data_IF_781198171749
#
_entry.id   IF_781198171749
#
_cell.length_a   1.000
_cell.length_b   1.000
_cell.length_c   1.000
_cell.angle_alpha   90.00
_cell.angle_beta   90.00
_cell.angle_gamma   90.00
#
_symmetry.space_group_name_H-M   'P 1'
#
loop_
_entity.id
_entity.type
_entity.pdbx_description
1 polymer ?
#
# COMPACT_ATOMS: atom_id res chain seq x y z
N UNK A 1 9.60 -12.97 -33.18
CA UNK A 1 7.97 -13.06 -32.45
C UNK A 1 8.79 -12.87 -30.63
N UNK A 2 9.08 -11.20 -30.51
CA UNK A 2 9.56 -10.58 -29.19
C UNK A 2 8.47 -10.65 -28.81
N UNK A 3 9.12 -11.61 -27.14
CA UNK A 3 8.24 -11.57 -25.90
C UNK A 3 8.73 -10.10 -25.55
N UNK A 4 8.05 -8.76 -25.70
CA UNK A 4 8.12 -7.84 -24.82
C UNK A 4 7.76 -8.73 -23.57
N UNK A 5 8.99 -8.37 -22.71
CA UNK A 5 9.01 -8.72 -21.45
C UNK A 5 8.49 -7.31 -20.77
N UNK A 6 7.25 -7.19 -20.56
CA UNK A 6 6.72 -5.99 -19.77
C UNK A 6 7.00 -5.74 -18.25
N UNK A 7 8.17 -4.47 -18.50
CA UNK A 7 8.94 -3.21 -17.16
C UNK A 7 9.24 -4.32 -16.25
N UNK A 8 10.45 -4.73 -16.17
CA UNK A 8 11.56 -5.48 -14.75
C UNK A 8 10.85 -4.73 -13.69
N UNK A 9 10.16 -5.67 -12.93
CA UNK A 9 10.50 -4.94 -11.60
C UNK A 9 11.01 -6.46 -10.44
N UNK A 10 11.07 -5.59 -9.65
CA UNK A 10 11.78 -6.55 -8.37
C UNK A 10 11.28 -6.25 -7.11
N UNK A 11 11.17 -7.81 -5.98
CA UNK A 11 10.60 -7.33 -4.65
C UNK A 11 11.83 -6.85 -4.19
N UNK A 12 11.45 -5.48 -3.43
CA UNK A 12 12.77 -4.61 -2.62
C UNK A 12 12.43 -4.56 -1.31
N UNK A 13 10.57 -5.05 -0.81
CA UNK A 13 10.90 -4.98 0.30
C UNK A 13 9.65 -5.97 1.04
N UNK A 14 9.59 -6.47 1.93
CA UNK A 14 8.38 -7.55 1.86
C UNK A 14 8.22 -7.52 3.71
N UNK A 15 7.69 -6.81 4.70
CA UNK A 15 7.08 -6.69 5.66
C UNK A 15 6.23 -6.56 6.47
N UNK A 16 5.90 -6.91 7.76
CA UNK A 16 5.06 -6.28 8.56
C UNK A 16 5.01 -4.78 9.11
N UNK A 17 4.12 -3.91 8.72
CA UNK A 17 4.40 -2.66 9.05
C UNK A 17 3.26 -2.11 9.91
N UNK A 18 3.78 -1.66 11.04
CA UNK A 18 2.95 -1.51 11.99
C UNK A 18 2.81 0.28 12.04
N UNK A 19 1.32 0.35 12.25
CA UNK A 19 0.70 1.67 12.25
C UNK A 19 -0.41 2.00 13.76
N UNK A 20 -0.80 3.08 13.77
CA UNK A 20 -1.46 3.53 14.62
C UNK A 20 -2.93 3.77 14.11
N UNK A 21 -3.98 3.34 14.31
CA UNK A 21 -5.32 2.90 13.15
C UNK A 21 -5.99 4.79 13.59
N UNK A 22 -6.69 4.91 13.09
CA UNK A 22 -7.85 6.18 13.31
C UNK A 22 -8.04 6.93 15.02
N UNK A 23 -8.25 5.74 15.61
CA UNK A 23 -8.47 5.76 17.16
C UNK A 23 -7.48 5.50 17.87
N UNK A 24 -6.15 5.90 17.40
CA UNK A 24 -4.61 5.25 17.76
C UNK A 24 -4.70 4.16 18.34
N UNK A 25 -4.90 3.33 18.34
CA UNK A 25 -4.87 1.74 18.37
C UNK A 25 -3.54 1.59 17.58
N UNK A 26 -2.62 0.27 18.20
CA UNK A 26 -1.80 -0.50 17.70
C UNK A 26 -2.35 -1.46 16.53
N UNK A 27 -2.17 -1.45 14.97
CA UNK A 27 -2.76 -1.78 14.17
C UNK A 27 -1.59 -2.63 13.23
N UNK A 28 -1.28 -3.29 12.31
CA UNK A 28 -0.69 -4.03 11.42
C UNK A 28 -0.97 -4.70 10.10
N UNK A 29 -0.21 -4.66 9.13
CA UNK A 29 -0.43 -4.83 7.66
C UNK A 29 0.70 -5.08 7.36
N UNK A 30 0.81 -6.19 6.11
CA UNK A 30 1.69 -6.40 5.21
C UNK A 30 2.21 -5.51 3.93
N UNK A 31 3.12 -5.08 3.89
CA UNK A 31 3.75 -4.16 3.15
C UNK A 31 4.83 -4.64 2.11
N UNK A 32 4.73 -5.09 1.00
CA UNK A 32 5.45 -5.58 -0.40
C UNK A 32 5.70 -4.52 -1.11
N UNK A 33 6.95 -4.36 -1.21
CA UNK A 33 7.69 -3.03 -2.15
C UNK A 33 8.25 -3.63 -3.43
N UNK A 34 7.63 -3.42 -4.66
CA UNK A 34 8.71 -3.48 -5.91
C UNK A 34 9.46 -2.51 -6.57
N UNK A 35 10.19 -2.66 -6.74
CA UNK A 35 11.53 -1.28 -7.50
C UNK A 35 11.20 -1.77 -9.26
N UNK A 36 11.08 -0.65 -10.00
CA UNK A 36 11.15 -0.97 -11.24
C UNK A 36 12.93 -0.90 -11.81
N UNK A 37 13.07 -2.04 -12.71
CA UNK A 37 14.56 -2.09 -13.16
C UNK A 37 14.58 -0.80 -14.13
N UNK A 38 13.80 -0.25 -14.97
CA UNK A 38 14.32 0.53 -15.62
C UNK A 38 13.98 2.38 -14.93
N UNK A 39 14.44 2.95 -15.30
CA UNK A 39 14.70 4.93 -14.24
C UNK A 39 13.23 5.31 -15.31
N UNK A 40 12.43 5.90 -14.12
CA UNK A 40 11.09 6.50 -15.28
C UNK A 40 9.41 5.86 -14.56
N UNK A 41 9.73 4.45 -14.55
CA UNK A 41 8.69 4.10 -13.92
C UNK A 41 8.11 4.48 -12.14
N UNK A 42 7.06 3.83 -12.02
CA UNK A 42 6.62 4.60 -10.47
C UNK A 42 7.06 3.47 -9.52
N UNK A 43 7.42 3.01 -8.52
CA UNK A 43 7.44 2.18 -7.49
C UNK A 43 5.93 1.21 -6.89
N UNK A 44 5.95 0.17 -7.23
CA UNK A 44 4.52 -0.93 -6.45
C UNK A 44 4.84 -1.17 -5.31
N UNK A 45 3.22 -0.47 -4.52
CA UNK A 45 3.42 -1.09 -3.42
C UNK A 45 1.98 -1.55 -2.60
N UNK A 46 2.25 -2.98 -2.49
CA UNK A 46 1.11 -3.64 -2.04
C UNK A 46 1.01 -3.58 -0.48
N UNK A 47 -0.13 -3.24 -0.05
CA UNK A 47 -0.33 -2.76 1.54
C UNK A 47 -1.25 -4.16 1.79
N UNK A 48 -1.31 -5.42 2.09
CA UNK A 48 -2.12 -6.16 2.42
C UNK A 48 -2.61 -6.81 4.02
N UNK A 49 -4.05 -6.62 4.13
CA UNK A 49 -4.54 -6.51 5.36
C UNK A 49 -4.44 -8.07 5.98
N UNK A 50 -4.20 -8.49 7.20
CA UNK A 50 -3.81 -9.10 7.67
C UNK A 50 -5.33 -10.21 8.72
N UNK A 51 -5.48 -11.02 8.66
CA UNK A 51 -6.54 -11.74 9.55
C UNK A 51 -6.45 -11.48 11.08
N UNK A 52 -5.27 -11.35 11.61
CA UNK A 52 -4.89 -10.74 12.94
C UNK A 52 -4.11 -9.57 13.29
N UNK A 53 -4.62 -8.58 12.56
CA UNK A 53 -4.82 -7.33 12.68
C UNK A 53 -5.45 -6.67 14.10
N UNK A 54 -5.44 -6.04 14.94
CA UNK A 54 -6.12 -5.96 16.23
C UNK A 54 -6.63 -4.73 15.82
N UNK A 55 -6.08 -3.80 15.30
CA UNK A 55 -6.90 -2.66 14.86
C UNK A 55 -7.73 -2.17 13.88
N UNK A 56 -7.80 -0.68 13.55
CA UNK A 56 -8.90 -0.75 12.32
C UNK A 56 -7.96 -1.26 10.91
N UNK A 57 -8.74 -1.45 9.93
CA UNK A 57 -8.40 -1.90 8.50
C UNK A 57 -7.60 -0.36 7.59
N UNK A 58 -7.02 -2.03 7.17
CA UNK A 58 -6.06 -1.08 6.28
C UNK A 58 -6.41 0.15 5.35
N UNK A 59 -7.59 0.07 4.89
CA UNK A 59 -8.22 1.16 4.04
C UNK A 59 -9.14 2.52 5.03
N UNK A 60 -8.95 1.92 5.93
CA UNK A 60 -9.52 3.53 7.07
C UNK A 60 -8.25 4.02 7.50
N UNK A 61 -6.93 3.34 6.83
CA UNK A 61 -5.81 3.88 7.84
C UNK A 61 -4.65 4.10 6.50
N UNK A 62 -5.55 4.08 4.71
CA UNK A 62 -4.57 3.90 4.17
C UNK A 62 -3.85 5.32 3.66
N UNK A 63 -4.09 6.83 4.20
CA UNK A 63 -3.18 7.72 4.07
C UNK A 63 -2.49 7.57 4.88
N UNK A 64 -2.40 7.28 6.45
CA UNK A 64 -1.31 7.25 7.34
C UNK A 64 -0.50 6.20 6.96
N UNK A 65 -0.94 5.31 6.47
CA UNK A 65 -0.11 3.81 6.09
C UNK A 65 1.14 4.38 5.12
N UNK A 66 0.39 4.69 3.68
CA UNK A 66 1.42 5.37 2.76
C UNK A 66 2.14 6.36 3.17
N UNK A 67 1.75 7.59 4.03
CA UNK A 67 2.95 8.32 4.43
C UNK A 67 3.73 7.38 5.13
N UNK A 68 3.50 6.80 6.30
CA UNK A 68 4.79 6.10 7.03
C UNK A 68 5.35 4.94 6.01
N UNK A 69 5.09 4.48 5.49
CA UNK A 69 5.67 3.20 4.03
C UNK A 69 6.42 3.88 3.70
N UNK A 70 6.11 5.32 2.75
CA UNK A 70 6.72 6.03 2.24
C UNK A 70 8.08 6.84 2.78
N UNK A 71 7.80 7.33 3.66
CA UNK A 71 8.77 7.84 4.99
C UNK A 71 10.13 6.64 5.18
N UNK A 72 9.48 6.01 5.40
CA UNK A 72 10.40 4.80 5.96
C UNK A 72 11.49 4.16 5.16
N UNK A 73 10.74 3.84 3.94
CA UNK A 73 11.57 3.42 2.88
C UNK A 73 11.92 4.40 1.88
N UNK A 74 12.15 5.73 2.21
CA UNK A 74 12.51 7.06 1.09
C UNK A 74 11.98 6.99 0.08
N UNK A 75 11.08 6.71 -0.88
CA UNK A 75 10.09 5.72 -1.90
C UNK A 75 10.06 7.25 -2.76
N UNK A 76 10.32 7.18 -3.84
CA UNK A 76 9.80 8.47 -5.16
C UNK A 76 8.60 8.18 -5.23
N UNK A 77 7.97 10.07 -5.04
CA UNK A 77 6.53 9.49 -5.50
C UNK A 77 6.34 10.40 -6.77
N UNK A 78 5.54 9.93 -7.55
CA UNK A 78 4.26 9.10 -7.09
C UNK A 78 4.38 7.93 -7.29
N UNK A 79 3.52 6.88 -6.72
CA UNK A 79 3.86 5.28 -6.55
C UNK A 79 2.66 4.96 -6.90
N UNK A 80 2.48 3.52 -7.33
CA UNK A 80 1.13 3.03 -7.66
C UNK A 80 1.16 2.14 -6.21
N UNK A 81 0.27 2.51 -5.59
CA UNK A 81 -0.69 1.70 -4.11
C UNK A 81 -1.73 0.70 -4.37
N UNK A 82 -1.48 -0.44 -3.69
CA UNK A 82 -2.59 -1.33 -4.34
C UNK A 82 -2.76 -1.94 -2.58
N UNK A 83 -4.21 -1.59 -2.58
CA UNK A 83 -5.01 -2.42 -1.29
C UNK A 83 -5.09 -3.86 -1.72
N UNK A 84 -4.85 -4.66 -1.02
CA UNK A 84 -4.75 -6.49 -1.07
C UNK A 84 -5.78 -6.60 0.07
N UNK A 85 -6.65 -7.57 0.15
CA UNK A 85 -7.46 -8.41 0.78
C UNK A 85 -7.28 -9.73 1.10
N UNK A 86 -6.28 -10.34 1.04
CA UNK A 86 -6.75 -11.93 0.83
C UNK A 86 -8.05 -12.67 1.49
N UNK A 87 -8.16 -13.80 1.12
CA UNK A 87 -9.04 -14.81 1.60
C UNK A 87 -9.09 -14.42 3.47
N UNK A 88 -8.02 -15.05 3.64
CA UNK A 88 -7.73 -15.31 4.93
C UNK A 88 -8.61 -14.12 6.16
N UNK A 89 -8.31 -12.95 5.09
CA UNK A 89 -8.56 -11.56 5.63
C UNK A 89 -10.15 -11.07 5.66
N UNK A 90 -10.53 -11.91 5.08
CA UNK A 90 -12.25 -11.63 4.71
C UNK A 90 -12.80 -12.76 5.39
N UNK A 91 -13.93 -12.60 6.33
CA UNK A 91 -15.00 -13.54 7.04
C UNK A 91 -15.13 -14.52 5.98
N UNK A 92 -14.54 -14.93 5.25
CA UNK A 92 -15.10 -16.14 4.13
C UNK A 92 -15.37 -15.21 2.78
N UNK A 93 -15.16 -13.86 2.42
CA UNK A 93 -15.13 -13.17 1.03
C UNK A 93 -14.22 -13.42 0.07
N UNK A 94 -14.78 -13.00 -0.89
CA UNK A 94 -13.28 -13.56 -2.28
C UNK A 94 -12.24 -12.10 -1.47
N UNK A 95 -11.15 -12.85 -2.15
CA UNK A 95 -10.09 -11.68 -2.23
C UNK A 95 -10.32 -10.59 -3.21
N UNK A 96 -9.78 -9.52 -2.29
CA UNK A 96 -10.40 -8.14 -3.14
C UNK A 96 -8.71 -7.20 -3.86
N UNK A 97 -8.74 -6.63 -4.63
CA UNK A 97 -7.39 -5.91 -4.69
C UNK A 97 -7.97 -4.72 -5.11
N UNK A 98 -7.89 -3.41 -4.54
CA UNK A 98 -7.74 -2.14 -4.71
C UNK A 98 -6.69 -0.98 -5.22
N UNK A 99 -7.14 -0.12 -6.31
CA UNK A 99 -5.78 0.66 -6.88
C UNK A 99 -6.31 1.65 -5.56
N UNK A 100 -5.48 2.08 -5.13
CA UNK A 100 -5.43 3.77 -4.29
C UNK A 100 -5.15 4.96 -4.28
N UNK A 101 -5.73 6.20 -5.02
CA UNK A 101 -5.31 7.06 -5.70
C UNK A 101 -4.90 8.10 -4.83
N UNK A 102 -3.95 8.67 -3.81
CA UNK A 102 -3.83 9.88 -3.12
C UNK A 102 -3.54 11.49 -4.25
N UNK A 103 -4.50 12.32 -3.68
CA UNK A 103 -4.47 13.64 -4.08
C UNK A 103 -3.65 14.30 -3.90
N UNK A 104 -2.71 13.73 -2.86
CA UNK A 104 -1.45 14.37 -2.59
C UNK A 104 -0.39 13.37 -2.13
N UNK A 105 1.21 13.79 -1.90
CA UNK A 105 2.15 12.76 -1.86
C UNK A 105 2.64 13.97 -0.68
N UNK A 106 2.41 15.15 -0.43
CA UNK A 106 3.12 15.75 0.10
C UNK A 106 2.51 15.61 1.94
N UNK A 107 3.22 15.28 2.77
CA UNK A 107 3.42 14.64 4.06
C UNK A 107 3.09 16.06 4.76
N UNK A 108 1.36 15.80 5.15
CA UNK A 108 0.80 16.92 5.87
C UNK A 108 1.28 16.81 7.32
N UNK A 109 2.08 17.02 8.16
CA UNK A 109 2.22 17.11 9.55
C UNK A 109 0.86 17.38 10.25
N UNK A 110 -0.04 16.67 10.39
CA UNK A 110 -1.25 16.80 11.08
C UNK A 110 -0.97 16.44 12.80
N UNK A 111 -0.75 17.69 13.57
CA UNK A 111 -1.45 17.59 15.23
C UNK A 111 -2.61 17.55 15.37
N UNK A 112 -3.41 15.95 15.22
CA UNK A 112 -4.78 16.01 15.63
C UNK A 112 -4.85 16.32 17.39
N UNK A 113 -5.73 16.92 18.48
CA UNK A 113 -5.98 16.86 19.54
C UNK A 113 -5.10 16.64 20.59
N UNK A 114 -4.36 15.73 20.50
CA UNK A 114 -3.93 14.93 21.36
C UNK A 114 -2.08 14.93 21.24
N UNK A 115 -1.45 15.96 20.72
CA UNK A 115 0.08 16.26 20.87
C UNK A 115 1.19 15.02 20.31
N UNK A 116 0.40 14.19 19.25
CA UNK A 116 1.33 12.92 18.30
C UNK A 116 1.22 13.90 16.78
N UNK A 117 2.65 13.75 16.45
CA UNK A 117 2.92 14.18 15.09
C UNK A 117 2.43 13.01 14.03
N UNK A 118 1.74 12.82 13.17
CA UNK A 118 1.02 11.79 12.57
C UNK A 118 1.18 12.50 10.86
N UNK A 119 2.33 11.74 10.19
CA UNK A 119 2.29 12.27 8.64
C UNK A 119 1.16 11.79 7.76
N UNK A 120 0.47 12.70 7.04
CA UNK A 120 -0.61 12.08 5.82
C UNK A 120 -0.69 12.60 5.15
N UNK A 121 -0.87 11.48 3.76
CA UNK A 121 -0.86 12.64 2.75
C UNK A 121 -2.04 12.64 2.04
N UNK A 122 -2.63 13.29 1.00
CA UNK A 122 -3.75 13.64 0.55
C UNK A 122 -4.68 12.16 0.37
N UNK A 123 -5.78 12.56 0.39
CA UNK A 123 -6.94 11.64 0.50
C UNK A 123 -7.09 10.82 -0.42
N UNK A 124 -7.32 9.39 -0.73
CA UNK A 124 -7.33 8.05 -0.86
C UNK A 124 -8.98 8.22 -1.99
N UNK A 125 -8.71 7.54 -2.85
CA UNK A 125 -10.07 7.03 -3.73
C UNK A 125 -9.61 5.88 -4.58
N UNK A 126 -10.53 4.76 -4.64
CA UNK A 126 -10.45 3.36 -4.64
C UNK A 126 -10.71 2.86 -6.31
N UNK A 127 -10.28 1.71 -6.92
CA UNK A 127 -10.70 1.98 -7.73
C UNK A 127 -9.97 -0.17 -7.79
N UNK A 128 -11.65 -0.66 -8.23
CA UNK A 128 -10.87 -2.34 -8.37
C UNK A 128 -10.30 -3.00 -9.51
N UNK A 129 -8.98 -3.76 -8.95
CA UNK A 129 -8.39 -4.53 -9.68
C UNK A 129 -8.52 -5.64 -10.05
N UNK A 130 -8.68 -6.41 -10.58
CA UNK A 130 -8.62 -7.77 -11.13
C UNK A 130 -7.23 -8.36 -10.92
N UNK A 131 -6.97 -9.59 -10.29
CA UNK A 131 -5.55 -10.22 -9.48
C UNK A 131 -4.90 -10.76 -11.00
N UNK A 132 -5.09 -10.85 -12.39
CA UNK A 132 -4.28 -10.44 -13.81
C UNK A 132 -3.41 -9.21 -13.93
N UNK A 133 -4.46 -7.96 -13.65
CA UNK A 133 -3.87 -6.59 -13.68
C UNK A 133 -2.22 -6.74 -12.67
N UNK A 134 -2.76 -6.92 -11.19
CA UNK A 134 -2.08 -6.85 -10.34
C UNK A 134 -0.64 -7.74 -10.62
N UNK A 135 -1.25 -8.90 -11.10
CA UNK A 135 0.44 -10.03 -11.16
C UNK A 135 1.18 -9.09 -12.06
N UNK A 136 0.43 -8.74 -13.42
CA UNK A 136 1.39 -7.66 -14.46
C UNK A 136 2.36 -6.94 -14.03
N UNK A 137 1.44 -5.92 -13.13
CA UNK A 137 2.08 -4.54 -12.61
C UNK A 137 2.94 -5.01 -11.88
N UNK A 138 3.37 -5.78 -11.16
CA UNK A 138 4.14 -6.78 -9.91
C UNK A 138 5.10 -7.50 -10.68
N UNK A 139 4.76 -8.06 -11.86
CA UNK A 139 6.25 -9.11 -12.43
C UNK A 139 5.56 -10.44 -11.95
N UNK A 140 4.67 -11.01 -11.10
CA UNK A 140 4.70 -12.32 -10.58
C UNK A 140 3.44 -12.06 -10.04
N UNK A 141 3.61 -13.29 -8.80
CA UNK A 141 2.15 -13.83 -8.45
C UNK A 141 2.33 -12.65 -7.14
N UNK A 142 0.98 -12.36 -6.48
CA UNK A 142 0.74 -11.64 -5.18
C UNK A 142 0.11 -12.29 -4.40
#
# INVERSE_FOLDING_TARGET
MSNENIRGVHLAGDYIHPYKDVGGSPAHCRVRIYLPEETGDFPVVVCSELHNNPGGSITNSAEAIAAGVIRANELPTPLVWIEHWPVESTDGGEETFELVIFSSYEGAERAPYLGATRAWIGSATWKSLDRATVEAVVGGKV
#
